data_IF_512042687347
#
_entry.id   IF_512042687347
#
_cell.length_a   1.000
_cell.length_b   1.000
_cell.length_c   1.000
_cell.angle_alpha   90.00
_cell.angle_beta   90.00
_cell.angle_gamma   90.00
#
_symmetry.space_group_name_H-M   'P 1'
#
loop_
_entity.id
_entity.type
_entity.pdbx_description
1 polymer ?
#
# COMPACT_ATOMS: atom_id res chain seq x y z
N UNK A 1 -15.96 -6.69 -19.37
CA UNK A 1 -14.57 -6.87 -19.78
C UNK A 1 -14.05 -8.04 -20.24
N UNK A 2 -13.46 -8.63 -21.23
CA UNK A 2 -12.72 -9.59 -21.24
C UNK A 2 -11.76 -9.77 -20.76
N UNK A 3 -11.24 -10.71 -20.88
CA UNK A 3 -10.04 -11.53 -20.41
C UNK A 3 -8.58 -11.12 -20.87
N UNK A 4 -8.70 -10.92 -21.75
CA UNK A 4 -8.21 -10.50 -22.95
C UNK A 4 -7.36 -8.73 -23.24
N UNK A 5 -9.23 -7.85 -23.06
CA UNK A 5 -9.05 -6.46 -22.95
C UNK A 5 -7.91 -6.28 -21.72
N UNK A 6 -8.13 -6.79 -20.53
CA UNK A 6 -7.99 -6.60 -19.20
C UNK A 6 -6.09 -6.89 -19.26
N UNK A 7 -5.62 -8.30 -19.97
CA UNK A 7 -4.37 -8.14 -20.13
C UNK A 7 -3.84 -7.00 -21.05
N UNK A 8 -4.12 -7.15 -22.02
CA UNK A 8 -3.54 -6.17 -23.15
C UNK A 8 -3.10 -4.70 -21.92
N UNK A 9 -4.33 -3.99 -21.53
CA UNK A 9 -4.48 -3.35 -20.60
C UNK A 9 -3.67 -3.11 -19.66
N UNK A 10 -3.22 -3.89 -18.90
CA UNK A 10 -2.40 -4.48 -17.97
C UNK A 10 -0.56 -4.84 -18.10
N UNK A 11 -0.37 -5.12 -19.73
CA UNK A 11 0.42 -5.35 -20.22
C UNK A 11 0.95 -3.57 -20.63
N UNK A 12 0.15 -3.22 -21.00
CA UNK A 12 0.17 -1.45 -22.01
C UNK A 12 0.76 -0.75 -20.87
N UNK A 13 0.19 -0.65 -19.48
CA UNK A 13 0.59 -0.03 -18.19
C UNK A 13 1.93 -0.45 -17.39
N UNK A 14 2.07 -1.13 -17.06
CA UNK A 14 3.60 -2.09 -17.05
C UNK A 14 4.43 -1.52 -18.30
N UNK A 15 4.14 -1.54 -19.56
CA UNK A 15 5.50 -1.04 -20.44
C UNK A 15 5.26 0.56 -20.09
N UNK A 16 4.57 1.79 -20.14
CA UNK A 16 4.55 2.56 -20.16
C UNK A 16 5.06 3.39 -18.91
N UNK A 17 4.55 2.39 -17.66
CA UNK A 17 5.36 3.27 -16.84
C UNK A 17 6.90 3.38 -16.36
N UNK A 18 7.63 4.18 -16.10
CA UNK A 18 9.09 4.40 -15.59
C UNK A 18 9.61 4.40 -14.43
N UNK A 19 8.04 4.50 -13.70
CA UNK A 19 8.41 4.36 -12.02
C UNK A 19 8.70 3.18 -11.47
N UNK A 20 10.05 2.77 -10.84
CA UNK A 20 9.98 1.39 -10.67
C UNK A 20 9.40 1.46 -8.89
N UNK A 21 8.97 2.36 -8.23
CA UNK A 21 8.17 1.75 -7.36
C UNK A 21 6.70 0.99 -7.43
N UNK A 22 6.11 1.75 -8.49
CA UNK A 22 4.79 0.98 -9.17
C UNK A 22 4.99 0.11 -9.83
N UNK A 23 6.44 -0.78 -10.55
CA UNK A 23 6.52 -1.86 -11.35
C UNK A 23 6.76 -2.79 -9.84
N UNK A 24 7.48 -2.18 -8.86
CA UNK A 24 7.90 -2.93 -7.53
C UNK A 24 6.60 -3.66 -7.20
N UNK A 25 5.58 -2.53 -7.00
CA UNK A 25 4.00 -3.18 -6.18
C UNK A 25 3.57 -4.19 -6.81
N UNK A 26 3.59 -4.17 -8.41
CA UNK A 26 2.62 -4.92 -9.28
C UNK A 26 3.53 -6.29 -9.26
N UNK A 27 5.20 -6.18 -9.17
CA UNK A 27 5.56 -7.37 -9.39
C UNK A 27 5.42 -8.14 -8.05
N UNK A 28 4.96 -7.45 -6.53
CA UNK A 28 4.93 -8.03 -5.32
C UNK A 28 3.25 -8.40 -5.25
N UNK A 29 2.49 -7.82 -5.98
CA UNK A 29 0.96 -8.46 -6.24
C UNK A 29 0.91 -9.66 -6.93
N UNK A 30 1.93 -9.65 -8.03
CA UNK A 30 1.80 -10.95 -8.68
C UNK A 30 2.10 -12.21 -8.06
N UNK A 31 4.14 -11.59 -7.54
CA UNK A 31 4.18 -12.92 -6.47
C UNK A 31 3.20 -13.01 -5.40
N UNK A 32 2.44 -12.00 -4.91
CA UNK A 32 2.26 -12.86 -3.71
C UNK A 32 0.28 -13.49 -3.59
N UNK A 33 -0.14 -12.95 -4.52
CA UNK A 33 -1.64 -13.42 -5.78
C UNK A 33 -1.15 -14.90 -5.85
N UNK A 34 -0.67 -14.95 -7.28
CA UNK A 34 -0.61 -16.25 -8.22
C UNK A 34 0.49 -17.11 -7.91
N UNK A 35 1.51 -17.05 -6.88
CA UNK A 35 2.16 -18.31 -6.66
C UNK A 35 2.08 -19.10 -5.72
N UNK A 36 0.79 -18.62 -4.58
CA UNK A 36 -0.13 -19.70 -3.97
C UNK A 36 0.67 -20.69 -3.47
N UNK A 37 1.77 -20.71 -2.87
CA UNK A 37 2.45 -21.14 -1.57
C UNK A 37 2.89 -20.53 -0.97
N UNK A 38 2.10 -21.19 0.73
CA UNK A 38 2.35 -20.83 1.93
C UNK A 38 3.77 -19.82 2.20
N UNK A 39 5.12 -19.88 1.59
CA UNK A 39 5.69 -19.05 1.97
C UNK A 39 6.59 -17.88 1.47
N UNK A 40 5.74 -16.65 0.76
CA UNK A 40 6.04 -15.61 0.93
C UNK A 40 4.67 -14.74 1.48
N UNK A 41 4.87 -14.65 2.48
CA UNK A 41 4.57 -13.26 3.59
C UNK A 41 4.77 -11.73 2.93
N UNK A 42 3.62 -11.26 2.92
CA UNK A 42 4.05 -9.60 2.12
C UNK A 42 4.44 -8.92 3.15
N UNK A 43 4.41 -9.60 4.06
CA UNK A 43 5.88 -8.68 5.36
C UNK A 43 7.00 -9.13 4.69
N UNK A 44 7.18 -9.98 3.89
CA UNK A 44 8.78 -10.39 3.35
C UNK A 44 9.09 -9.38 2.63
N UNK A 45 8.20 -8.74 2.00
CA UNK A 45 8.13 -8.23 0.69
C UNK A 45 8.15 -6.73 1.11
N UNK A 46 7.63 -5.48 1.72
CA UNK A 46 7.88 -5.07 2.04
C UNK A 46 9.34 -3.97 2.58
N UNK A 47 9.50 -3.02 2.51
CA UNK A 47 10.95 -2.05 2.86
C UNK A 47 11.08 -2.25 4.33
N UNK A 48 11.86 -2.18 4.68
CA UNK A 48 12.31 -2.26 6.13
C UNK A 48 11.85 -0.86 6.46
N UNK A 49 11.60 0.43 5.83
CA UNK A 49 11.42 2.00 6.41
C UNK A 49 9.58 1.09 6.68
N UNK A 50 8.88 0.41 5.65
CA UNK A 50 7.76 0.52 5.96
C UNK A 50 7.04 -0.21 6.97
N UNK A 51 7.90 -1.58 7.35
CA UNK A 51 7.88 -2.55 8.45
C UNK A 51 8.16 -1.55 9.54
N UNK A 52 9.12 -0.80 9.84
CA UNK A 52 9.28 0.03 10.95
C UNK A 52 8.05 1.33 11.57
N UNK A 53 7.70 1.68 10.22
CA UNK A 53 6.61 2.47 10.16
C UNK A 53 5.41 1.89 10.45
N UNK A 54 5.29 0.51 10.34
CA UNK A 54 4.12 -0.06 10.51
C UNK A 54 4.17 -0.67 12.39
N UNK A 55 5.24 -1.03 12.46
CA UNK A 55 5.80 -1.49 13.94
C UNK A 55 5.03 0.06 14.82
N UNK A 56 5.75 1.29 14.77
CA UNK A 56 5.68 2.28 15.22
C UNK A 56 4.46 2.95 15.30
N UNK A 57 3.32 2.12 14.46
CA UNK A 57 2.24 2.18 14.56
C UNK A 57 1.42 1.62 15.48
N UNK A 58 1.57 -0.02 15.34
CA UNK A 58 1.15 -1.07 16.44
C UNK A 58 1.84 0.07 17.35
N UNK A 59 2.65 0.03 18.17
CA UNK A 59 3.31 0.29 19.50
C UNK A 59 2.43 1.89 20.09
N UNK A 60 2.05 2.56 18.78
CA UNK A 60 1.46 4.67 19.17
C UNK A 60 -0.17 3.46 19.34
N UNK A 61 -0.78 2.68 19.04
CA UNK A 61 -2.09 1.92 19.12
C UNK A 61 -2.07 1.25 20.55
N UNK A 62 -1.18 0.43 20.86
CA UNK A 62 -1.30 0.20 22.05
C UNK A 62 -1.04 0.62 23.06
N UNK A 63 -0.23 2.00 23.46
CA UNK A 63 0.22 2.73 23.81
C UNK A 63 -1.43 4.33 24.00
N UNK A 64 -2.10 3.67 23.44
CA UNK A 64 -3.47 4.56 22.97
C UNK A 64 -3.57 5.90 22.49
N UNK A 65 -2.26 6.12 21.78
CA UNK A 65 -2.07 7.39 20.99
C UNK A 65 -2.40 7.41 19.58
N UNK A 66 -3.63 7.56 19.92
CA UNK A 66 -4.99 7.45 18.72
C UNK A 66 -5.57 8.90 19.10
N UNK A 67 -6.24 9.15 17.75
CA UNK A 67 -6.72 10.45 17.40
C UNK A 67 -8.03 9.97 16.41
N UNK A 68 -9.49 10.18 17.30
CA UNK A 68 -10.56 10.07 16.58
C UNK A 68 -10.77 10.48 15.50
N UNK A 69 -11.32 10.56 14.99
CA UNK A 69 -11.75 10.97 13.29
C UNK A 69 -12.16 12.62 13.41
N UNK A 70 -13.02 12.96 14.03
CA UNK A 70 -13.83 13.88 14.17
C UNK A 70 -13.09 14.96 15.21
N UNK A 71 -12.09 14.87 15.74
CA UNK A 71 -10.76 15.72 16.17
C UNK A 71 -10.00 15.67 15.15
N UNK A 72 -9.23 15.22 14.63
CA UNK A 72 -8.46 15.32 13.06
C UNK A 72 -8.95 16.36 12.61
N UNK A 73 -10.73 15.94 12.04
CA UNK A 73 -11.31 16.59 10.88
C UNK A 73 -11.32 18.09 11.48
N UNK A 74 -11.79 18.26 13.03
CA UNK A 74 -12.05 19.91 13.46
C UNK A 74 -10.82 20.41 13.21
N UNK A 75 -9.39 19.67 13.67
CA UNK A 75 -7.91 20.05 13.72
C UNK A 75 -7.51 20.52 11.87
N UNK A 76 -7.85 19.92 10.85
CA UNK A 76 -7.60 19.96 9.70
C UNK A 76 -8.57 21.30 9.11
N UNK A 77 -9.96 21.67 9.30
CA UNK A 77 -10.58 22.49 9.02
C UNK A 77 -10.07 23.60 9.76
N UNK A 78 -9.78 24.00 10.93
CA UNK A 78 -9.06 25.29 11.40
C UNK A 78 -7.90 25.58 10.44
N UNK A 79 -6.81 24.56 10.12
CA UNK A 79 -5.94 24.94 9.39
C UNK A 79 -6.10 25.10 8.14
N UNK A 80 -6.99 24.73 7.90
CA UNK A 80 -7.09 25.26 5.94
C UNK A 80 -7.95 26.46 6.07
N UNK A 81 -8.40 27.09 7.47
CA UNK A 81 -9.38 28.28 6.97
C UNK A 81 -11.53 28.07 6.92
N UNK A 82 -11.53 26.76 6.76
CA UNK A 82 -12.51 26.43 6.32
C UNK A 82 -13.49 26.22 7.04
#
# INVERSE_FOLDING_TARGET
MLTAEIKNDLHRMVVETDDINVLQKIKVIFDTLIKGDEKTDWWDIISEQEKISIKRGLQQLENGKRFPHAEVRKQINELLKK
#
